data_IF_739477969029
#
_entry.id   IF_739477969029
#
_cell.length_a   1.000
_cell.length_b   1.000
_cell.length_c   1.000
_cell.angle_alpha   90.00
_cell.angle_beta   90.00
_cell.angle_gamma   90.00
#
_symmetry.space_group_name_H-M   'P 1'
#
loop_
_entity.id
_entity.type
_entity.pdbx_description
1 polymer ?
#
# COMPACT_ATOMS: atom_id res chain seq x y z
N UNK A 1 12.30 -15.22 19.58
CA UNK A 1 11.68 -14.13 18.82
C UNK A 1 11.86 -13.04 18.16
N UNK A 2 13.06 -12.38 17.87
CA UNK A 2 13.78 -11.32 17.49
C UNK A 2 13.25 -10.97 16.02
N UNK A 3 13.75 -12.54 15.59
CA UNK A 3 13.33 -12.89 13.72
C UNK A 3 11.68 -12.81 13.90
N UNK A 4 11.10 -12.92 14.25
CA UNK A 4 9.36 -13.37 14.10
C UNK A 4 9.31 -11.32 14.65
N UNK A 5 9.88 -10.94 15.33
CA UNK A 5 9.46 -9.28 15.53
C UNK A 5 9.80 -9.07 13.93
N UNK A 6 11.02 -9.04 13.45
CA UNK A 6 11.72 -8.51 12.58
C UNK A 6 10.79 -8.65 11.25
N UNK A 7 10.53 -10.25 11.15
CA UNK A 7 9.66 -10.18 9.82
C UNK A 7 8.39 -9.71 10.34
N UNK A 8 7.22 -9.42 11.25
CA UNK A 8 6.26 -9.08 11.32
C UNK A 8 6.11 -7.18 10.87
N UNK A 9 7.45 -6.78 11.50
CA UNK A 9 7.88 -5.38 11.13
C UNK A 9 8.25 -4.83 9.88
N UNK A 10 8.87 -5.67 9.23
CA UNK A 10 9.54 -5.54 7.98
C UNK A 10 7.60 -5.79 7.04
N UNK A 11 7.11 -6.79 7.51
CA UNK A 11 5.41 -7.23 6.64
C UNK A 11 4.64 -5.76 6.49
N UNK A 12 5.26 -4.88 7.89
CA UNK A 12 4.30 -3.59 7.97
C UNK A 12 4.39 -2.94 6.52
N UNK A 13 5.54 -2.55 6.85
CA UNK A 13 6.28 -1.21 5.78
C UNK A 13 6.21 -2.18 4.79
N UNK A 14 6.81 -3.14 4.17
CA UNK A 14 6.51 -3.34 2.92
C UNK A 14 5.16 -3.05 2.57
N UNK A 15 3.91 -3.79 3.10
CA UNK A 15 2.22 -3.62 3.02
C UNK A 15 1.80 -1.94 3.00
N UNK A 16 2.94 -0.95 3.86
CA UNK A 16 2.58 0.34 3.31
C UNK A 16 3.53 0.96 2.57
N UNK A 17 4.57 0.50 1.99
CA UNK A 17 4.57 0.89 0.87
C UNK A 17 4.33 0.65 -0.36
N UNK A 18 3.72 -0.75 -0.34
CA UNK A 18 2.88 -0.85 -1.94
C UNK A 18 1.47 -0.23 -1.62
N UNK A 19 0.90 -0.08 -0.79
CA UNK A 19 -0.12 0.85 -0.73
C UNK A 19 -0.54 2.48 -0.93
N UNK A 20 1.21 3.21 -0.94
CA UNK A 20 1.70 4.09 -0.56
C UNK A 20 1.91 4.22 -2.29
N UNK A 21 2.84 3.91 -2.75
CA UNK A 21 2.74 3.29 -4.18
C UNK A 21 1.83 3.48 -4.96
N UNK A 22 0.65 2.19 -4.50
CA UNK A 22 -0.51 2.37 -5.44
C UNK A 22 -1.60 3.96 -5.34
N UNK A 23 -1.56 4.65 -3.95
CA UNK A 23 -2.33 6.05 -3.99
C UNK A 23 -1.30 7.12 -4.49
N UNK A 24 -0.14 6.97 -4.79
CA UNK A 24 0.69 7.87 -5.22
C UNK A 24 0.62 7.67 -6.79
N UNK A 25 0.59 6.67 -7.52
CA UNK A 25 0.01 6.95 -8.91
C UNK A 25 -1.63 6.94 -8.86
N UNK A 26 -2.58 6.77 -8.49
CA UNK A 26 -3.66 6.32 -8.45
C UNK A 26 -4.15 8.49 -8.49
N UNK A 27 -3.15 9.45 -7.45
CA UNK A 27 -3.38 10.57 -7.28
C UNK A 27 -2.62 11.43 -8.79
N UNK A 28 -1.16 10.85 -8.99
CA UNK A 28 -0.33 10.94 -10.11
C UNK A 28 -1.44 11.24 -11.70
N UNK A 29 -2.25 9.65 -12.03
CA UNK A 29 -3.29 9.93 -12.98
C UNK A 29 -4.24 10.49 -13.33
N UNK A 30 -4.99 10.54 -11.86
CA UNK A 30 -6.21 11.45 -11.42
C UNK A 30 -5.88 13.20 -11.74
N UNK A 31 -4.69 13.79 -11.74
CA UNK A 31 -4.08 14.96 -11.74
C UNK A 31 -3.46 15.18 -13.15
N UNK A 32 -3.13 14.35 -13.54
CA UNK A 32 -2.37 14.51 -14.83
C UNK A 32 -3.75 14.61 -15.77
N UNK A 33 -4.41 13.70 -15.41
CA UNK A 33 -6.26 13.42 -16.28
C UNK A 33 -6.72 15.13 -16.29
N UNK A 34 -6.96 15.49 -15.10
CA UNK A 34 -7.65 16.99 -14.56
C UNK A 34 -6.84 18.13 -15.68
N UNK A 35 -5.48 17.96 -15.47
CA UNK A 35 -4.56 19.12 -16.20
C UNK A 35 -4.71 19.09 -17.59
N UNK A 36 -5.08 17.66 -18.43
CA UNK A 36 -5.33 17.53 -19.43
C UNK A 36 -6.96 17.94 -19.56
N UNK A 37 -7.35 17.91 -19.02
CA UNK A 37 -8.58 17.98 -19.55
C UNK A 37 -9.18 18.86 -18.92
N UNK A 38 -8.78 20.35 -18.62
CA UNK A 38 -8.71 21.29 -18.40
C UNK A 38 -9.49 21.60 -17.24
N UNK A 39 -9.75 20.72 -16.27
CA UNK A 39 -10.69 21.04 -14.95
C UNK A 39 -9.87 21.69 -13.88
N UNK A 40 -10.60 21.90 -13.11
CA UNK A 40 -10.34 22.49 -11.86
C UNK A 40 -9.82 21.33 -10.94
N UNK A 41 -8.63 21.68 -10.00
CA UNK A 41 -7.88 20.62 -9.17
C UNK A 41 -8.70 20.11 -7.76
N UNK A 42 -9.22 19.31 -8.02
CA UNK A 42 -10.22 18.91 -7.05
C UNK A 42 -9.53 17.36 -6.23
N UNK A 43 -8.57 17.72 -4.85
CA UNK A 43 -8.48 16.66 -3.94
C UNK A 43 -8.93 16.24 -3.54
N UNK A 44 -9.76 15.14 -3.79
CA UNK A 44 -10.56 14.27 -2.82
C UNK A 44 -9.80 12.90 -2.37
N UNK A 45 -8.91 13.19 -0.88
CA UNK A 45 -8.56 12.49 -0.61
C UNK A 45 -9.42 10.89 0.19
N UNK A 46 -10.63 10.97 0.24
CA UNK A 46 -11.11 9.67 0.76
C UNK A 46 -11.62 8.52 -0.46
N UNK A 47 -11.37 8.39 -1.69
CA UNK A 47 -11.26 7.19 -2.26
C UNK A 47 -9.55 6.80 -2.13
N UNK A 48 -8.54 7.52 -1.91
CA UNK A 48 -7.09 7.02 -1.28
C UNK A 48 -6.76 6.29 -0.84
N UNK A 49 -7.70 6.97 0.59
CA UNK A 49 -7.76 6.58 2.36
C UNK A 49 -8.31 4.97 2.05
N UNK A 50 -9.51 4.82 1.25
CA UNK A 50 -10.05 3.63 1.00
C UNK A 50 -9.09 2.34 0.91
N UNK A 51 -8.31 3.25 -1.11
CA UNK A 51 -7.97 2.16 -1.66
C UNK A 51 -6.83 1.97 -0.50
N UNK A 52 -5.93 3.11 0.03
CA UNK A 52 -4.43 2.22 0.94
C UNK A 52 -4.69 1.31 1.91
N UNK A 53 -6.40 1.72 2.67
CA UNK A 53 -6.69 0.28 3.26
C UNK A 53 -6.54 -0.55 3.24
N UNK A 54 -7.61 -1.06 2.10
CA UNK A 54 -7.55 -2.56 1.60
C UNK A 54 -6.48 -2.75 1.31
N UNK A 55 -5.71 -1.97 0.41
CA UNK A 55 -4.27 -2.99 -0.09
C UNK A 55 -3.43 -3.04 0.90
N UNK A 56 -3.18 -2.33 2.30
CA UNK A 56 -2.10 -2.92 3.05
C UNK A 56 -2.78 -3.28 4.27
N UNK A 57 -4.41 -3.62 4.37
CA UNK A 57 -5.14 -5.10 4.98
C UNK A 57 -4.86 -6.03 4.25
N UNK A 58 -5.27 -6.02 3.37
CA UNK A 58 -4.63 -7.31 2.35
C UNK A 58 -3.75 -7.95 2.22
N UNK A 59 -2.37 -7.09 2.15
CA UNK A 59 -0.88 -7.42 2.04
C UNK A 59 -0.74 -7.92 3.02
N UNK A 60 -0.89 -7.05 4.06
CA UNK A 60 -0.49 -7.54 5.87
C UNK A 60 -1.09 -8.78 6.45
N UNK A 61 -2.34 -9.28 5.69
CA UNK A 61 -2.57 -10.00 6.32
C UNK A 61 -2.75 -11.45 5.33
N UNK A 62 -2.03 -11.32 4.41
CA UNK A 62 -1.28 -12.29 3.48
C UNK A 62 0.35 -12.80 4.06
N UNK A 63 0.75 -12.04 4.07
CA UNK A 63 2.05 -12.06 4.99
C UNK A 63 1.65 -12.93 6.59
N UNK A 64 1.04 -11.98 7.07
CA UNK A 64 0.42 -13.19 8.11
C UNK A 64 -0.03 -14.73 8.25
N UNK A 65 -0.40 -14.82 7.14
CA UNK A 65 -1.08 -16.08 7.04
C UNK A 65 0.15 -17.12 6.32
N UNK A 66 0.98 -16.26 5.50
CA UNK A 66 2.31 -17.29 5.52
C UNK A 66 3.19 -17.35 6.60
N UNK A 67 3.11 -16.18 7.26
CA UNK A 67 4.40 -16.76 8.51
C UNK A 67 5.85 -16.12 8.05
N UNK A 68 6.45 -16.34 8.78
CA UNK A 68 8.30 -15.73 8.77
C UNK A 68 8.76 -16.89 8.21
N UNK A 69 7.78 -18.27 7.67
CA UNK A 69 8.85 -19.31 7.15
C UNK A 69 8.71 -19.06 5.62
N UNK A 70 7.92 -18.19 5.19
CA UNK A 70 8.28 -17.52 3.59
C UNK A 70 9.37 -16.97 3.67
N UNK A 71 10.53 -16.73 4.23
CA UNK A 71 11.34 -16.41 3.91
C UNK A 71 12.90 -17.18 4.21
N UNK A 72 12.34 -18.57 4.53
CA UNK A 72 13.29 -19.43 5.08
C UNK A 72 12.83 -20.46 3.86
N UNK A 73 13.08 -20.40 2.58
CA UNK A 73 13.15 -21.28 1.74
C UNK A 73 15.03 -21.61 1.50
N UNK A 74 15.18 -23.07 1.99
CA UNK A 74 16.55 -23.66 1.97
C UNK A 74 16.70 -23.90 0.44
#
# INVERSE_FOLDING_TARGET
MFQKLKFYLMSILISAFLGGIIIGANFLVHNIYNLVAGKEYQFNMWSSIIIFSVVFISGFSYMLKKGPDILVND
#
